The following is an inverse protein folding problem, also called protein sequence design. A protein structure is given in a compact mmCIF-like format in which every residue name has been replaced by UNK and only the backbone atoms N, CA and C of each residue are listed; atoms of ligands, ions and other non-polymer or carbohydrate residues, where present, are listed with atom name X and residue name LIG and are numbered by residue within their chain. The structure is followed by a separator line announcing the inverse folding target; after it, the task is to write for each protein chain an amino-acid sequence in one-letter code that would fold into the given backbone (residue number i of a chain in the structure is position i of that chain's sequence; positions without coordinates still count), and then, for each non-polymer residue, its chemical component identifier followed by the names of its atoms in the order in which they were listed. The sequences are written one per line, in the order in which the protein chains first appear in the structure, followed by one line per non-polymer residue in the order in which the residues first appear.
data_IF_625981667390
#
_entry.id   IF_625981667390
#
_cell.length_a   1.000
_cell.length_b   1.000
_cell.length_c   1.000
_cell.angle_alpha   90.00
_cell.angle_beta   90.00
_cell.angle_gamma   90.00
#
_symmetry.space_group_name_H-M   'P 1'
#
loop_
_entity.id
_entity.type
_entity.pdbx_description
1 polymer ?
#
# COMPACT_ATOMS: atom_id res chain seq x y z
N UNK A 1 -101.95 14.06 9.87
CA UNK A 1 -101.37 12.89 9.06
C UNK A 1 -99.90 13.91 8.87
N UNK A 2 -98.86 13.46 9.88
CA UNK A 2 -97.45 13.82 9.22
C UNK A 2 -96.41 12.91 9.37
N UNK A 3 -95.65 12.36 8.71
CA UNK A 3 -94.49 11.44 8.80
C UNK A 3 -93.73 11.32 9.74
N UNK A 4 -93.21 10.72 10.75
CA UNK A 4 -92.45 9.86 11.65
C UNK A 4 -90.68 10.14 11.24
N UNK A 5 -90.23 10.97 12.29
CA UNK A 5 -88.87 11.35 11.77
C UNK A 5 -88.05 10.44 12.35
N UNK A 6 -87.71 9.37 11.64
CA UNK A 6 -87.05 8.24 12.12
C UNK A 6 -85.95 7.55 10.95
N UNK A 7 -85.51 8.21 9.78
CA UNK A 7 -84.62 7.77 9.12
C UNK A 7 -83.60 8.88 8.56
N UNK A 8 -82.67 9.20 9.34
CA UNK A 8 -81.73 9.80 9.19
C UNK A 8 -80.58 8.72 9.32
N UNK A 9 -79.71 8.85 8.89
CA UNK A 9 -78.26 7.80 9.16
C UNK A 9 -77.30 8.62 9.94
N UNK A 10 -76.65 8.15 11.04
CA UNK A 10 -75.91 8.53 11.72
C UNK A 10 -74.48 8.93 11.23
N UNK A 11 -74.11 10.69 11.91
CA UNK A 11 -73.13 10.84 10.83
C UNK A 11 -71.66 10.23 11.47
N UNK A 12 -70.77 9.69 10.88
CA UNK A 12 -70.02 8.87 10.89
C UNK A 12 -68.66 9.71 11.34
N UNK A 13 -68.54 9.89 12.88
CA UNK A 13 -67.62 10.12 13.68
C UNK A 13 -65.94 9.73 13.46
N UNK A 14 -65.58 10.54 12.61
CA UNK A 14 -63.90 10.28 12.10
C UNK A 14 -63.18 11.07 13.68
N UNK A 15 -62.75 9.92 13.52
CA UNK A 15 -61.77 9.37 14.98
C UNK A 15 -60.75 10.36 15.06
N UNK A 16 -60.35 11.45 15.16
CA UNK A 16 -59.13 12.23 15.25
C UNK A 16 -58.03 11.46 16.02
N UNK A 17 -57.41 10.85 15.60
CA UNK A 17 -56.19 10.08 16.74
C UNK A 17 -55.49 11.48 17.07
N UNK A 18 -56.00 11.88 18.36
CA UNK A 18 -55.45 12.68 19.15
C UNK A 18 -54.08 12.13 20.09
N UNK A 19 -53.04 11.96 19.19
CA UNK A 19 -51.58 11.49 19.47
C UNK A 19 -51.55 12.56 20.90
N UNK A 20 -51.03 11.74 21.94
CA UNK A 20 -50.96 12.27 23.19
C UNK A 20 -49.54 13.04 22.97
N UNK A 21 -49.15 14.54 23.85
CA UNK A 21 -48.27 15.25 23.69
C UNK A 21 -47.05 14.14 23.75
N UNK A 22 -46.85 13.17 24.88
CA UNK A 22 -45.32 12.22 24.57
C UNK A 22 -45.15 11.26 23.63
N UNK A 23 -46.13 11.40 22.18
CA UNK A 23 -45.47 10.35 21.42
C UNK A 23 -44.68 11.27 20.13
N UNK A 24 -45.38 12.78 20.22
CA UNK A 24 -44.07 13.96 20.15
C UNK A 24 -42.61 13.90 20.81
N UNK A 25 -42.75 14.07 21.92
CA UNK A 25 -41.31 13.61 22.80
C UNK A 25 -40.74 12.65 22.52
N UNK A 26 -41.34 11.51 22.16
CA UNK A 26 -40.92 10.14 21.83
C UNK A 26 -39.83 10.48 20.26
N UNK A 27 -40.95 10.79 19.74
CA UNK A 27 -40.14 10.81 17.95
C UNK A 27 -39.01 11.82 17.77
N UNK A 28 -39.13 12.84 18.87
CA UNK A 28 -38.01 13.95 18.78
C UNK A 28 -36.84 13.23 19.39
N UNK A 29 -36.73 12.50 20.68
CA UNK A 29 -35.85 11.49 21.24
C UNK A 29 -35.29 10.65 20.11
N UNK A 30 -36.05 10.10 19.49
CA UNK A 30 -35.32 9.14 18.70
C UNK A 30 -34.69 9.51 17.47
N UNK A 31 -35.19 10.57 16.74
CA UNK A 31 -34.94 11.43 15.91
C UNK A 31 -33.05 11.67 16.30
N UNK A 32 -33.10 12.53 17.20
CA UNK A 32 -31.87 13.08 17.87
C UNK A 32 -31.05 12.05 18.09
N UNK A 33 -31.15 10.84 18.04
CA UNK A 33 -30.30 10.21 18.73
C UNK A 33 -29.80 9.47 17.80
N UNK A 34 -30.70 9.09 16.66
CA UNK A 34 -30.11 8.54 15.26
C UNK A 34 -29.15 9.52 14.18
N UNK A 35 -29.49 10.61 14.79
CA UNK A 35 -28.59 11.81 14.04
C UNK A 35 -27.04 11.57 14.87
N UNK A 36 -26.80 11.59 16.36
CA UNK A 36 -26.12 11.39 16.96
C UNK A 36 -25.19 10.04 16.32
N UNK A 37 -26.04 8.92 16.21
CA UNK A 37 -25.20 7.55 16.20
C UNK A 37 -24.52 8.03 14.73
N UNK A 38 -24.66 8.64 14.02
CA UNK A 38 -24.41 8.56 12.23
C UNK A 38 -23.28 10.12 12.03
N UNK A 39 -23.26 11.28 13.35
CA UNK A 39 -22.22 11.19 12.85
C UNK A 39 -20.95 11.12 14.07
N UNK A 40 -21.15 10.49 14.59
CA UNK A 40 -20.19 10.08 15.50
C UNK A 40 -19.82 8.71 14.33
N UNK A 41 -18.47 8.72 13.67
CA UNK A 41 -18.19 7.60 12.46
C UNK A 41 -17.82 6.66 14.13
N UNK A 42 -18.52 5.28 14.31
CA UNK A 42 -17.56 4.43 15.37
C UNK A 42 -16.91 4.34 14.64
N UNK A 43 -15.59 3.91 15.35
CA UNK A 43 -14.47 2.98 15.05
C UNK A 43 -14.71 1.63 14.98
N UNK A 44 -15.13 0.89 13.84
CA UNK A 44 -15.99 -0.47 14.11
C UNK A 44 -14.63 -1.42 14.26
N UNK A 45 -14.10 -1.73 15.42
CA UNK A 45 -13.16 -3.27 15.46
C UNK A 45 -13.12 -3.83 14.02
N UNK A 46 -12.71 -4.11 13.02
CA UNK A 46 -12.38 -4.95 12.03
C UNK A 46 -12.19 -4.35 10.79
N UNK A 47 -12.62 -3.47 10.33
CA UNK A 47 -12.55 -3.02 9.18
C UNK A 47 -10.94 -1.94 8.66
N UNK A 48 -9.76 -2.65 9.99
CA UNK A 48 -8.71 -2.45 9.33
C UNK A 48 -8.41 -3.34 8.34
N UNK A 49 -7.98 -2.77 7.17
CA UNK A 49 -8.13 -3.18 5.94
C UNK A 49 -6.20 -3.85 5.71
N UNK A 50 -6.63 -5.39 6.57
CA UNK A 50 -5.16 -6.08 6.57
C UNK A 50 -4.82 -6.26 5.22
N UNK A 51 -3.56 -5.86 5.33
CA UNK A 51 -2.69 -6.04 4.60
C UNK A 51 -2.14 -7.61 3.83
N UNK A 52 -2.74 -7.34 2.82
CA UNK A 52 -2.38 -9.14 1.89
C UNK A 52 -0.94 -9.50 2.47
N UNK A 53 -1.06 -10.44 2.20
CA UNK A 53 0.67 -11.32 3.28
C UNK A 53 1.55 -11.90 1.33
N UNK A 54 1.42 -10.70 0.93
CA UNK A 54 2.46 -10.57 -0.39
C UNK A 54 3.71 -10.24 -0.14
N UNK A 55 4.77 -10.53 -0.49
CA UNK A 55 6.31 -9.83 -0.43
C UNK A 55 5.94 -9.24 -1.66
N UNK A 56 6.68 -7.94 -1.46
CA UNK A 56 7.15 -7.00 -2.38
C UNK A 56 8.99 -6.93 -2.60
N UNK A 57 8.52 -6.81 -3.90
CA UNK A 57 10.68 -6.31 -4.20
C UNK A 57 10.81 -5.30 -4.39
N UNK A 58 11.64 -4.40 -4.68
CA UNK A 58 12.22 -3.96 -4.77
C UNK A 58 13.35 -3.46 -5.86
N UNK A 59 13.36 -2.68 -6.58
CA UNK A 59 13.95 -2.46 -8.25
C UNK A 59 15.54 -1.34 -7.53
N UNK A 60 16.78 -1.53 -7.50
CA UNK A 60 18.15 -0.28 -7.84
C UNK A 60 18.44 -0.63 -9.46
N UNK A 61 18.22 0.37 -9.97
CA UNK A 61 19.01 0.97 -11.30
C UNK A 61 20.43 1.34 -10.43
N UNK A 62 21.57 0.74 -11.77
CA UNK A 62 22.49 1.61 -11.14
C UNK A 62 23.00 1.66 -12.54
N UNK A 63 22.98 3.13 -12.84
CA UNK A 63 24.08 3.49 -14.11
C UNK A 63 25.79 3.92 -13.40
N UNK A 64 26.36 3.16 -14.49
CA UNK A 64 28.33 3.29 -14.04
C UNK A 64 28.50 4.71 -15.35
N UNK A 65 29.07 5.66 -14.94
CA UNK A 65 29.64 6.50 -15.36
C UNK A 65 31.00 6.71 -15.41
N UNK A 66 31.66 7.24 -16.42
CA UNK A 66 33.24 7.33 -16.85
C UNK A 66 34.09 5.75 -17.60
N UNK A 67 35.03 5.30 -17.40
CA UNK A 67 35.35 3.87 -18.07
C UNK A 67 35.30 2.74 -17.70
N UNK A 68 34.08 1.88 -18.09
CA UNK A 68 33.53 0.46 -17.84
C UNK A 68 34.18 -0.25 -18.38
N UNK A 69 34.80 -0.34 -19.54
CA UNK A 69 35.46 -1.75 -20.34
C UNK A 69 36.30 -2.39 -19.50
N UNK A 70 36.57 -2.65 -18.37
CA UNK A 70 37.07 -3.62 -17.43
C UNK A 70 36.08 -3.94 -16.71
N UNK A 71 35.13 -3.57 -16.14
CA UNK A 71 33.62 -3.81 -15.48
C UNK A 71 33.15 -4.97 -16.07
N UNK A 72 33.63 -6.37 -15.68
CA UNK A 72 32.59 -7.48 -16.16
C UNK A 72 31.35 -7.70 -15.19
N UNK A 73 31.38 -7.09 -13.96
CA UNK A 73 30.07 -7.76 -13.19
C UNK A 73 29.95 -6.61 -12.13
N UNK A 74 28.46 -5.90 -11.79
CA UNK A 74 28.21 -5.28 -10.57
C UNK A 74 27.56 -6.04 -9.69
N UNK A 75 28.04 -6.64 -7.95
CA UNK A 75 27.32 -7.09 -7.14
C UNK A 75 26.69 -5.71 -6.18
N UNK A 76 26.14 -6.26 -5.94
CA UNK A 76 25.29 -5.65 -4.64
C UNK A 76 25.50 -6.50 -3.75
N UNK A 77 25.51 -5.62 -2.22
CA UNK A 77 25.34 -6.33 -0.83
C UNK A 77 24.11 -6.54 -0.04
N UNK A 78 23.45 -7.29 -0.51
CA UNK A 78 21.78 -8.14 0.66
C UNK A 78 22.26 -8.97 1.51
N UNK A 79 21.90 -7.84 2.76
CA UNK A 79 22.66 -8.48 4.38
C UNK A 79 24.03 -8.73 3.96
N UNK A 80 24.69 -10.07 4.61
CA UNK A 80 25.87 -10.69 4.54
C UNK A 80 26.72 -11.00 2.80
N UNK A 81 25.82 -10.88 2.32
CA UNK A 81 26.60 -11.94 0.88
C UNK A 81 26.31 -10.34 -0.02
N UNK A 82 27.17 -10.65 -1.43
CA UNK A 82 27.39 -9.99 -2.12
C UNK A 82 26.28 -11.03 -3.12
N UNK A 83 25.94 -10.34 -4.11
CA UNK A 83 24.64 -10.81 -5.34
C UNK A 83 25.14 -10.03 -6.85
N UNK A 84 25.25 -10.86 -7.39
CA UNK A 84 25.10 -12.00 -7.47
C UNK A 84 26.17 -12.83 -7.43
N UNK A 85 26.65 -14.44 -7.12
CA UNK A 85 27.74 -14.55 -6.98
C UNK A 85 28.86 -14.67 -8.34
N UNK A 86 29.51 -14.47 -7.71
CA UNK A 86 30.71 -14.43 -9.20
C UNK A 86 32.33 -14.99 -8.94
N UNK A 87 32.73 -16.10 -9.49
CA UNK A 87 31.93 -16.22 -11.15
C UNK A 87 30.87 -17.22 -10.53
N UNK A 88 30.18 -17.12 -11.61
CA UNK A 88 28.16 -17.81 -11.17
C UNK A 88 28.90 -19.28 -11.03
N UNK A 89 28.04 -19.45 -9.74
CA UNK A 89 27.99 -20.95 -9.45
C UNK A 89 26.61 -21.26 -9.98
N UNK A 90 26.24 -22.80 -10.70
CA UNK A 90 25.37 -23.62 -11.97
C UNK A 90 24.39 -23.79 -10.55
N UNK A 91 24.83 -24.18 -9.18
CA UNK A 91 24.09 -24.84 -8.56
C UNK A 91 23.36 -23.53 -7.81
N UNK A 92 23.58 -22.75 -7.62
CA UNK A 92 23.14 -21.72 -6.66
C UNK A 92 21.53 -20.97 -7.42
N UNK A 93 20.50 -20.80 -7.40
CA UNK A 93 19.68 -20.14 -8.52
C UNK A 93 20.18 -18.71 -7.77
N UNK A 94 20.36 -17.54 -8.34
CA UNK A 94 20.94 -16.22 -8.29
C UNK A 94 20.15 -15.70 -8.37
N UNK A 95 19.47 -14.32 -8.05
CA UNK A 95 18.33 -13.38 -8.46
C UNK A 95 19.18 -13.00 -9.77
N UNK A 96 18.81 -13.12 -10.69
CA UNK A 96 19.38 -12.99 -11.93
C UNK A 96 19.35 -11.33 -12.33
N UNK A 97 20.52 -10.71 -12.07
CA UNK A 97 21.02 -9.25 -12.45
C UNK A 97 21.13 -8.85 -13.60
N UNK A 98 20.19 -8.53 -14.26
CA UNK A 98 20.42 -8.00 -15.11
C UNK A 98 20.69 -6.24 -16.05
N UNK A 99 21.49 -6.69 -17.10
CA UNK A 99 22.14 -5.08 -17.80
C UNK A 99 22.22 -4.95 -18.56
N UNK A 100 22.30 -3.84 -19.06
CA UNK A 100 21.79 -2.61 -20.75
C UNK A 100 23.07 -1.94 -21.15
N UNK A 101 24.08 -2.50 -21.54
CA UNK A 101 25.28 -1.35 -21.54
C UNK A 101 26.28 -1.11 -20.17
N UNK A 102 26.15 0.22 -19.52
CA UNK A 102 26.70 0.42 -18.25
C UNK A 102 25.41 0.39 -17.32
N UNK A 103 24.30 0.30 -17.25
CA UNK A 103 22.74 0.19 -16.54
C UNK A 103 22.42 -1.22 -16.09
N UNK A 104 22.69 -1.29 -14.86
CA UNK A 104 22.31 -2.77 -14.24
C UNK A 104 21.28 -2.52 -13.26
N UNK A 105 20.55 -3.78 -13.67
CA UNK A 105 19.42 -3.73 -12.31
C UNK A 105 19.38 -4.73 -11.66
N UNK A 106 18.89 -4.46 -10.25
CA UNK A 106 19.23 -5.27 -9.37
C UNK A 106 17.83 -5.43 -8.36
N UNK A 107 17.33 -6.47 -7.73
CA UNK A 107 16.06 -7.16 -7.29
C UNK A 107 16.30 -7.40 -6.03
N UNK A 108 15.48 -6.30 -5.53
CA UNK A 108 15.91 -6.56 -3.57
C UNK A 108 14.46 -6.89 -2.61
N UNK A 109 14.14 -7.57 -1.95
CA UNK A 109 13.11 -8.06 -1.09
C UNK A 109 13.47 -6.91 0.17
N UNK A 110 14.47 -6.36 0.78
CA UNK A 110 14.17 -5.58 2.05
C UNK A 110 15.39 -4.86 2.18
N UNK A 111 15.38 -3.81 0.63
CA UNK A 111 16.82 -3.03 0.99
C UNK A 111 17.57 -2.31 2.12
N UNK A 112 17.92 -2.32 2.56
CA UNK A 112 18.40 -0.85 3.48
C UNK A 112 18.51 0.29 2.29
N UNK A 113 18.62 1.86 3.12
CA UNK A 113 19.09 2.70 2.52
C UNK A 113 20.49 2.65 2.20
N UNK A 114 21.04 2.50 2.90
CA UNK A 114 22.81 2.38 2.73
C UNK A 114 23.13 1.07 2.07
N UNK A 115 23.59 1.03 1.05
CA UNK A 115 24.20 -0.17 0.10
C UNK A 115 24.89 -0.23 -0.41
N UNK A 116 25.73 -1.64 -0.33
CA UNK A 116 27.31 -1.28 -0.92
C UNK A 116 27.16 -1.80 -1.85
N UNK A 117 27.64 -1.47 -3.22
CA UNK A 117 28.27 -1.75 -4.39
C UNK A 117 29.68 -1.99 -4.66
N UNK A 118 29.88 -3.23 -5.01
CA UNK A 118 31.51 -3.29 -5.91
C UNK A 118 31.35 -3.67 -7.70
N UNK A 119 32.05 -3.20 -8.36
CA UNK A 119 32.58 -3.71 -9.40
C UNK A 119 33.86 -4.88 -9.86
N UNK A 120 33.64 -5.68 -10.55
CA UNK A 120 34.42 -6.62 -10.60
C UNK A 120 34.91 -7.00 -12.62
N UNK A 121 36.24 -7.31 -12.25
CA UNK A 121 36.33 -7.50 -13.36
C UNK A 121 35.69 -9.20 -14.30
N UNK A 122 37.19 -9.69 -15.11
CA UNK A 122 36.16 -11.17 -15.67
C UNK A 122 37.04 -11.94 -14.81
N UNK A 123 38.07 -11.56 -14.36
CA UNK A 123 38.89 -12.84 -13.02
C UNK A 123 38.23 -12.99 -11.85
N UNK A 124 37.04 -11.79 -11.84
CA UNK A 124 36.71 -11.08 -10.64
C UNK A 124 37.57 -10.84 -9.14
N UNK A 125 38.46 -10.10 -9.90
CA UNK A 125 39.12 -9.39 -8.70
C UNK A 125 38.06 -8.01 -8.72
N UNK A 126 38.20 -7.07 -7.21
CA UNK A 126 37.40 -5.76 -6.79
C UNK A 126 38.20 -4.87 -7.72
N UNK A 127 37.95 -4.08 -9.03
CA UNK A 127 38.09 -2.92 -8.83
C UNK A 127 37.62 -2.23 -8.51
N UNK A 128 36.55 -2.00 -7.91
CA UNK A 128 36.32 -0.56 -6.92
C UNK A 128 35.04 -1.21 -5.80
N UNK A 129 34.69 -0.29 -4.83
CA UNK A 129 33.65 -0.63 -3.84
C UNK A 129 33.44 0.63 -3.32
N UNK A 130 31.69 0.78 -3.24
CA UNK A 130 31.40 2.25 -2.29
C UNK A 130 30.46 1.60 -1.67
N UNK A 131 29.85 2.52 -1.18
CA UNK A 131 28.57 2.62 -0.36
C UNK A 131 27.59 3.81 -0.89
N UNK A 132 26.38 3.34 -0.97
CA UNK A 132 25.51 4.74 -0.94
C UNK A 132 24.49 4.72 -0.54
N UNK A 133 23.94 5.46 -0.08
CA UNK A 133 22.27 6.69 0.78
C UNK A 133 21.45 6.29 -0.50
N UNK A 134 20.70 5.29 -0.53
CA UNK A 134 19.84 5.25 -1.80
C UNK A 134 18.59 5.68 -1.02
N UNK A 135 18.09 6.17 -1.82
CA UNK A 135 16.55 7.36 -1.37
C UNK A 135 15.17 6.55 -1.96
N UNK A 136 15.03 5.44 -1.48
CA UNK A 136 13.67 4.65 -1.99
C UNK A 136 12.86 5.34 -2.03
N UNK A 137 12.21 5.44 -3.29
CA UNK A 137 10.33 6.01 -3.61
C UNK A 137 9.42 4.63 -3.91
N UNK A 138 8.93 4.63 -3.62
CA UNK A 138 7.28 3.79 -3.28
C UNK A 138 6.34 4.10 -4.45
N UNK A 139 6.50 2.98 -5.33
CA UNK A 139 5.85 2.89 -6.62
C UNK A 139 4.59 2.37 -6.57
N UNK A 140 3.89 1.41 -5.61
CA UNK A 140 2.86 1.15 -5.55
C UNK A 140 2.20 0.73 -4.08
N UNK A 141 1.53 -0.21 -3.92
CA UNK A 141 0.44 -0.43 -2.50
C UNK A 141 0.25 1.06 -1.82
N UNK A 142 0.24 0.90 -0.90
CA UNK A 142 -0.67 1.84 0.18
C UNK A 142 0.26 2.14 1.90
N UNK A 143 0.43 3.68 1.74
CA UNK A 143 1.28 3.89 3.65
C UNK A 143 0.92 3.18 4.42
N UNK A 144 -0.01 2.42 4.27
CA UNK A 144 -0.34 1.28 5.83
C UNK A 144 0.49 -0.04 5.69
N UNK A 145 0.51 -0.42 4.30
CA UNK A 145 0.42 -2.03 3.83
C UNK A 145 1.55 -2.21 3.02
N UNK A 146 2.62 -0.66 2.97
CA UNK A 146 4.17 -1.07 2.24
C UNK A 146 3.50 -0.74 0.91
N UNK A 147 4.53 -1.10 0.03
CA UNK A 147 4.33 -1.50 -1.55
C UNK A 147 5.70 -1.67 -2.24
N UNK A 148 6.04 -1.87 -3.83
CA UNK A 148 7.04 -1.90 -4.05
C UNK A 148 7.75 -0.45 -4.26
N UNK A 149 8.98 -0.76 -3.84
CA UNK A 149 9.49 0.54 -4.19
C UNK A 149 11.27 0.22 -5.22
N UNK A 150 11.15 1.96 -5.71
CA UNK A 150 12.53 1.81 -6.95
C UNK A 150 13.52 3.03 -6.67
N UNK A 151 14.49 2.70 -6.86
CA UNK A 151 15.60 3.95 -6.74
C UNK A 151 16.70 3.40 -7.78
N UNK A 152 17.01 4.69 -8.41
CA UNK A 152 18.33 5.08 -9.18
C UNK A 152 19.15 5.74 -8.82
N UNK A 153 20.59 4.83 -9.00
CA UNK A 153 22.28 5.53 -8.37
C UNK A 153 22.72 5.96 -9.63
N UNK A 154 23.62 6.94 -9.51
CA UNK A 154 24.73 7.12 -10.95
C UNK A 154 26.19 6.84 -10.23
N UNK A 155 26.94 5.82 -10.25
CA UNK A 155 28.19 5.64 -9.66
C UNK A 155 29.14 6.19 -10.87
N UNK A 156 30.03 7.18 -10.57
CA UNK A 156 31.16 7.73 -11.29
C UNK A 156 32.12 6.90 -10.98
N UNK A 157 32.87 6.84 -12.13
CA UNK A 157 34.47 5.66 -11.92
C UNK A 157 35.70 6.25 -12.38
#
# INVERSE_FOLDING_TARGET
MAPSDSDRPAPERSRRLRLPPWAAVAALGIVALTVVAAVVAPDVPGTQRACPAIGYSSVLEVTLDGDTSEVAVLQVRDGDHWQPLYPPDAEVPAIPTSHDGDTWTFTLFYPPNLIALRALDDDGDVLEQTEFDVGWVRVGGTAECGGPTEAEVTWVR
#
